data_IF_791601310707
#
_entry.id   IF_791601310707
#
_cell.length_a   1.000
_cell.length_b   1.000
_cell.length_c   1.000
_cell.angle_alpha   90.00
_cell.angle_beta   90.00
_cell.angle_gamma   90.00
#
_symmetry.space_group_name_H-M   'P 1'
#
loop_
_entity.id
_entity.type
_entity.pdbx_description
1 polymer ?
#
# COMPACT_ATOMS: atom_id res chain seq x y z
N UNK A 1 21.66 -21.40 -15.50
CA UNK A 1 20.93 -20.55 -15.72
C UNK A 1 20.99 -19.67 -14.42
N UNK A 2 21.61 -18.71 -14.75
CA UNK A 2 21.41 -17.84 -13.13
C UNK A 2 20.32 -17.15 -12.85
N UNK A 3 20.14 -17.46 -11.30
CA UNK A 3 18.75 -17.04 -10.70
C UNK A 3 18.94 -17.31 -9.44
N UNK A 4 20.32 -16.71 -8.69
CA UNK A 4 21.08 -16.92 -7.72
C UNK A 4 20.80 -15.85 -7.08
N UNK A 5 19.46 -16.14 -5.56
CA UNK A 5 19.02 -15.21 -4.94
C UNK A 5 17.99 -14.32 -4.74
N UNK A 6 16.17 -14.70 -5.00
CA UNK A 6 15.38 -13.76 -5.06
C UNK A 6 14.36 -14.25 -4.41
N UNK A 7 14.43 -15.67 -3.29
CA UNK A 7 14.07 -15.91 -2.56
C UNK A 7 14.24 -15.17 -0.93
N UNK A 8 14.43 -13.56 -0.75
CA UNK A 8 14.55 -12.71 0.12
C UNK A 8 13.13 -13.34 0.81
N UNK A 9 13.11 -14.25 1.66
CA UNK A 9 12.11 -14.76 2.57
C UNK A 9 11.82 -13.45 3.71
N UNK A 10 11.51 -12.48 3.21
CA UNK A 10 10.74 -11.13 3.83
C UNK A 10 9.52 -11.77 4.68
N UNK A 11 10.07 -12.49 6.14
CA UNK A 11 8.38 -12.23 7.01
C UNK A 11 7.69 -11.46 7.80
N UNK A 12 6.77 -11.29 6.78
CA UNK A 12 5.85 -10.00 6.93
C UNK A 12 4.89 -10.92 8.10
N UNK A 13 5.10 -10.28 9.45
CA UNK A 13 4.14 -10.30 10.52
C UNK A 13 2.67 -10.29 10.31
N UNK A 14 1.92 -11.07 10.99
CA UNK A 14 0.52 -10.85 10.58
C UNK A 14 0.00 -9.10 11.27
N UNK A 15 -0.75 -8.47 10.73
CA UNK A 15 -1.52 -7.32 11.02
C UNK A 15 -0.40 -6.42 11.05
N UNK A 16 0.81 -6.71 10.68
CA UNK A 16 1.30 -5.28 10.06
C UNK A 16 1.43 -4.23 8.94
N UNK A 17 2.00 -2.99 8.88
CA UNK A 17 1.84 -2.32 7.59
C UNK A 17 3.14 -3.06 6.70
N UNK A 18 2.90 -3.45 5.71
CA UNK A 18 4.46 -3.47 5.00
C UNK A 18 4.38 -2.59 3.60
N UNK A 19 5.34 -2.35 3.16
CA UNK A 19 5.74 -1.97 1.52
C UNK A 19 6.64 -2.60 1.14
N UNK A 20 6.36 -2.73 -0.29
CA UNK A 20 7.59 -2.99 -1.64
C UNK A 20 7.99 -2.01 -2.51
N UNK A 21 8.96 -1.80 -2.63
CA UNK A 21 9.86 -0.93 -3.43
C UNK A 21 10.80 -1.32 -4.33
N UNK A 22 10.35 -1.63 -5.75
CA UNK A 22 11.72 -2.31 -6.85
C UNK A 22 12.74 -0.66 -6.70
N UNK A 23 14.01 -1.06 -6.52
CA UNK A 23 14.73 0.22 -6.70
C UNK A 23 16.16 -0.19 -7.70
N UNK A 24 15.73 -1.04 -8.59
CA UNK A 24 16.41 -1.55 -10.21
C UNK A 24 15.48 -1.28 -11.14
N UNK A 25 16.42 -0.64 -12.14
CA UNK A 25 15.57 -0.41 -13.37
C UNK A 25 15.09 -1.35 -14.29
N UNK A 26 14.61 -2.69 -13.61
CA UNK A 26 14.08 -3.59 -14.38
C UNK A 26 13.25 -4.27 -13.99
N UNK A 27 12.14 -4.79 -14.49
CA UNK A 27 10.81 -5.78 -13.97
C UNK A 27 10.96 -6.57 -12.79
N UNK A 28 10.84 -6.20 -11.78
CA UNK A 28 10.78 -7.31 -10.80
C UNK A 28 9.47 -7.98 -10.05
N UNK A 29 9.53 -9.03 -9.97
CA UNK A 29 8.51 -10.03 -9.26
C UNK A 29 8.52 -10.95 -7.59
N UNK A 30 7.33 -10.28 -7.05
CA UNK A 30 7.13 -11.04 -6.02
C UNK A 30 6.53 -12.63 -5.66
N UNK A 31 6.75 -13.48 -4.92
CA UNK A 31 5.87 -14.63 -4.52
C UNK A 31 5.84 -14.26 -3.44
N UNK A 32 4.52 -14.37 -2.73
CA UNK A 32 3.63 -14.28 -0.88
C UNK A 32 3.09 -15.50 -1.10
N UNK A 33 3.31 -16.14 0.26
CA UNK A 33 2.63 -17.12 0.84
C UNK A 33 1.67 -16.36 2.11
N UNK A 34 0.59 -16.99 2.20
CA UNK A 34 -0.18 -16.70 3.22
C UNK A 34 -1.10 -17.49 3.88
N UNK A 35 -0.78 -17.31 5.34
CA UNK A 35 -1.14 -18.90 6.04
C UNK A 35 -2.85 -18.90 6.45
N UNK A 36 -2.99 -17.89 6.02
CA UNK A 36 -4.82 -17.94 6.18
C UNK A 36 -5.80 -18.17 4.74
N UNK A 37 -6.47 -19.10 4.71
CA UNK A 37 -7.48 -19.57 3.65
C UNK A 37 -8.28 -18.20 2.91
N UNK A 38 -8.21 -16.77 3.94
CA UNK A 38 -8.82 -15.32 3.43
C UNK A 38 -8.09 -14.83 3.86
N UNK A 39 -6.86 -14.60 2.84
CA UNK A 39 -5.93 -13.72 3.41
C UNK A 39 -6.20 -12.09 3.11
N UNK A 40 -7.25 -11.53 3.44
CA UNK A 40 -7.37 -10.10 3.36
C UNK A 40 -6.43 -9.08 3.08
N UNK A 41 -6.20 -8.56 1.87
CA UNK A 41 -5.08 -7.58 1.53
C UNK A 41 -6.36 -6.36 1.28
N UNK A 42 -5.46 -5.36 2.37
CA UNK A 42 -5.97 -4.07 1.92
C UNK A 42 -4.93 -2.81 2.11
N UNK A 43 -5.31 -1.63 0.92
CA UNK A 43 -4.48 -0.94 0.71
C UNK A 43 -4.77 0.33 1.07
N UNK A 44 -3.91 0.63 2.13
CA UNK A 44 -3.78 1.46 3.48
C UNK A 44 -4.33 2.63 2.73
N UNK A 45 -3.62 3.20 1.61
CA UNK A 45 -3.53 4.92 1.15
C UNK A 45 -5.02 4.76 0.39
N UNK A 46 -5.57 3.89 -0.46
CA UNK A 46 -6.79 4.04 -0.81
C UNK A 46 -8.10 3.73 -0.09
N UNK A 47 -7.77 3.25 0.88
CA UNK A 47 -9.01 2.77 2.04
C UNK A 47 -9.46 4.16 3.19
N UNK A 48 -8.34 4.84 3.10
CA UNK A 48 -7.92 6.11 3.88
C UNK A 48 -8.66 7.17 3.16
N UNK A 49 -7.98 7.11 1.32
CA UNK A 49 -8.65 8.62 0.59
C UNK A 49 -9.79 8.34 -0.19
N UNK A 50 -10.11 7.13 -0.55
CA UNK A 50 -11.61 6.67 -0.99
C UNK A 50 -12.89 7.00 0.03
N UNK A 51 -12.85 6.52 0.87
CA UNK A 51 -13.77 5.96 1.91
C UNK A 51 -13.87 7.20 3.50
N UNK A 52 -12.94 7.80 4.25
CA UNK A 52 -13.09 8.64 4.88
C UNK A 52 -13.11 10.13 4.42
N UNK A 53 -13.98 10.85 5.30
CA UNK A 53 -14.43 12.23 4.87
C UNK A 53 -13.54 13.26 5.46
N UNK A 54 -13.40 14.44 5.06
CA UNK A 54 -12.22 15.17 5.22
C UNK A 54 -12.21 15.73 6.45
N UNK A 55 -13.16 16.47 6.86
CA UNK A 55 -12.84 16.45 8.47
C UNK A 55 -12.05 15.87 9.20
N UNK A 56 -12.48 14.59 9.16
CA UNK A 56 -11.18 13.40 10.05
C UNK A 56 -10.07 13.35 9.41
N UNK A 57 -9.73 13.37 8.16
CA UNK A 57 -8.67 13.14 7.25
C UNK A 57 -7.61 14.71 7.61
N UNK A 58 -8.18 15.62 8.26
CA UNK A 58 -7.47 16.91 8.19
C UNK A 58 -6.82 16.68 9.50
N UNK A 59 -8.26 16.16 11.02
CA UNK A 59 -7.45 16.04 12.17
C UNK A 59 -6.78 15.52 12.21
N UNK A 60 -6.63 13.75 11.68
CA UNK A 60 -5.87 12.63 11.49
C UNK A 60 -4.23 12.88 11.74
N UNK A 61 -4.33 13.47 10.24
CA UNK A 61 -3.05 13.71 9.56
C UNK A 61 -2.42 15.71 10.03
N UNK A 62 -3.08 16.20 10.75
CA UNK A 62 -2.86 17.28 10.76
C UNK A 62 -2.70 18.23 9.50
N UNK A 63 -2.97 18.50 8.62
CA UNK A 63 -3.05 18.98 7.37
C UNK A 63 -4.59 19.94 6.85
N UNK A 64 -3.96 20.36 6.16
CA UNK A 64 -5.00 21.26 5.61
C UNK A 64 -6.16 20.42 5.00
N UNK A 65 -7.38 20.79 4.50
CA UNK A 65 -8.07 20.58 3.58
C UNK A 65 -7.62 20.50 2.20
N UNK A 66 -7.12 21.47 1.41
CA UNK A 66 -6.18 21.77 0.23
C UNK A 66 -4.87 19.98 0.12
N UNK A 67 -4.95 20.11 0.93
CA UNK A 67 -3.70 18.90 1.33
C UNK A 67 -4.35 17.61 1.16
N UNK A 68 -5.27 17.24 2.09
CA UNK A 68 -6.69 16.07 1.66
C UNK A 68 -6.77 16.14 0.25
N UNK A 69 -7.36 17.17 -0.08
CA UNK A 69 -8.07 16.89 -1.40
C UNK A 69 -6.96 16.68 -2.35
N UNK A 70 -6.03 17.24 -2.14
CA UNK A 70 -5.17 16.90 -3.49
C UNK A 70 -4.42 15.44 -3.45
N UNK A 71 -4.57 14.80 -2.31
CA UNK A 71 -4.30 13.48 -2.10
C UNK A 71 -5.10 12.66 -2.26
N UNK A 72 -6.59 12.90 -2.28
CA UNK A 72 -7.88 12.27 -2.46
C UNK A 72 -8.09 12.54 -3.97
N UNK A 73 -7.58 13.61 -4.48
CA UNK A 73 -7.45 13.25 -6.55
C UNK A 73 -6.68 12.48 -7.20
N UNK A 74 -5.33 11.64 -6.31
CA UNK A 74 -4.77 10.52 -6.91
C UNK A 74 -5.27 9.39 -6.72
N UNK A 75 -6.27 9.57 -5.56
CA UNK A 75 -7.13 8.24 -5.68
C UNK A 75 -8.78 7.76 -5.91
N UNK A 76 -9.12 8.67 -7.09
CA UNK A 76 -10.09 9.01 -7.48
C UNK A 76 -10.18 7.77 -8.75
N UNK A 77 -11.13 7.33 -9.15
CA UNK A 77 -11.23 6.38 -9.95
C UNK A 77 -11.05 7.31 -11.43
N UNK A 78 -9.88 6.80 -12.34
CA UNK A 78 -9.73 7.54 -13.56
C UNK A 78 -11.14 7.04 -14.60
N UNK A 79 -11.80 7.95 -14.87
CA UNK A 79 -12.53 7.95 -16.25
C UNK A 79 -12.27 7.24 -17.07
#
# INVERSE_FOLDING_TARGET
>A
MRATDTVCSQWCASRLVNFQKNIGKKAAAVIAALNSQLPGTQSVAATLFAAIPDNVLTKAFQVGTKGVEKIKSRFAPKK
#
